data_IF_887486201496
#
_entry.id   IF_887486201496
#
_cell.length_a   1.000
_cell.length_b   1.000
_cell.length_c   1.000
_cell.angle_alpha   90.00
_cell.angle_beta   90.00
_cell.angle_gamma   90.00
#
_symmetry.space_group_name_H-M   'P 1'
#
loop_
_entity.id
_entity.type
_entity.pdbx_description
1 polymer ?
#
# COMPACT_ATOMS: atom_id res chain seq x y z
N UNK A 1 -24.13 22.23 -28.47
CA UNK A 1 -24.17 20.44 -27.83
C UNK A 1 -22.94 20.65 -26.63
N UNK A 2 -22.97 20.60 -25.82
CA UNK A 2 -22.20 20.94 -24.81
C UNK A 2 -21.67 19.25 -24.32
N UNK A 3 -20.97 18.37 -24.76
CA UNK A 3 -20.73 17.15 -24.33
C UNK A 3 -19.98 17.30 -22.75
N UNK A 4 -21.17 17.54 -22.04
CA UNK A 4 -20.44 17.17 -20.64
C UNK A 4 -20.03 15.48 -20.88
N UNK A 5 -18.48 15.61 -20.64
CA UNK A 5 -17.74 14.50 -19.88
C UNK A 5 -18.04 14.48 -18.67
N UNK A 6 -19.44 13.74 -17.96
CA UNK A 6 -19.11 13.25 -16.31
C UNK A 6 -17.82 12.93 -16.28
N UNK A 7 -17.49 12.81 -14.88
CA UNK A 7 -16.23 12.26 -15.01
C UNK A 7 -16.58 10.73 -14.69
N UNK A 8 -16.97 9.87 -15.33
CA UNK A 8 -16.84 7.99 -15.36
C UNK A 8 -15.76 8.00 -14.57
N UNK A 9 -15.72 8.24 -13.07
CA UNK A 9 -14.68 7.63 -12.30
C UNK A 9 -15.85 7.32 -10.99
N UNK A 10 -16.67 5.93 -10.97
CA UNK A 10 -16.80 5.47 -9.62
C UNK A 10 -15.27 5.49 -9.18
N UNK A 11 -15.32 6.00 -8.57
CA UNK A 11 -13.83 6.48 -7.37
C UNK A 11 -14.29 5.55 -6.58
N UNK A 12 -13.98 4.12 -6.47
CA UNK A 12 -14.33 3.79 -5.00
C UNK A 12 -13.52 3.74 -4.35
N UNK A 13 -13.77 3.96 -3.04
CA UNK A 13 -13.14 4.53 -1.95
C UNK A 13 -12.29 3.42 -1.85
N UNK A 14 -10.94 3.15 -1.77
CA UNK A 14 -9.88 2.03 -0.88
C UNK A 14 -10.39 2.08 0.22
N UNK A 15 -10.16 0.80 0.33
CA UNK A 15 -10.80 0.25 1.72
C UNK A 15 -10.09 -0.73 2.75
N UNK A 16 -9.21 -0.99 1.31
CA UNK A 16 -7.85 -2.05 2.26
C UNK A 16 -6.64 -2.09 0.97
N UNK A 17 -5.91 -2.13 1.78
CA UNK A 17 -4.05 -2.01 1.24
C UNK A 17 -3.66 -3.06 1.30
N UNK A 18 -3.11 -4.12 0.67
CA UNK A 18 -1.93 -4.81 1.17
C UNK A 18 -0.59 -5.20 0.33
N UNK A 19 0.53 -5.51 1.31
CA UNK A 19 1.49 -5.26 1.14
C UNK A 19 2.47 -6.26 0.90
N UNK A 20 3.66 -6.56 0.17
CA UNK A 20 4.34 -7.43 0.24
C UNK A 20 5.88 -7.07 0.13
N UNK A 21 6.52 -7.18 0.54
CA UNK A 21 8.19 -7.18 0.56
C UNK A 21 9.42 -7.94 -0.03
N UNK A 22 9.21 -8.06 -1.26
CA UNK A 22 10.30 -8.72 -1.68
C UNK A 22 9.55 -9.90 -2.45
N UNK A 23 8.07 -10.53 -2.66
CA UNK A 23 7.19 -11.33 -3.07
C UNK A 23 6.46 -10.68 -3.85
N UNK A 24 6.73 -10.35 -5.00
CA UNK A 24 6.12 -9.90 -5.99
C UNK A 24 4.67 -11.03 -7.11
N UNK A 25 4.29 -12.10 -6.10
CA UNK A 25 4.01 -12.90 -6.98
C UNK A 25 2.65 -13.16 -6.20
N UNK A 26 1.80 -12.28 -5.06
CA UNK A 26 0.34 -12.40 -4.82
C UNK A 26 -0.26 -13.41 -4.27
N UNK A 27 0.51 -14.67 -3.84
CA UNK A 27 -0.07 -15.96 -3.78
C UNK A 27 -0.61 -16.46 -2.42
N UNK A 28 0.48 -15.86 -1.64
CA UNK A 28 0.51 -15.58 0.08
C UNK A 28 0.35 -14.77 0.45
N UNK A 29 -0.92 -14.65 1.54
CA UNK A 29 -0.92 -13.27 2.54
C UNK A 29 -0.15 -12.32 2.42
N UNK A 30 -0.42 -11.13 2.44
CA UNK A 30 0.09 -10.00 2.40
C UNK A 30 0.76 -9.47 3.81
N UNK A 31 2.01 -9.73 3.93
CA UNK A 31 2.37 -9.39 4.98
C UNK A 31 2.35 -8.35 5.99
N UNK A 32 1.82 -6.62 5.83
CA UNK A 32 1.35 -5.83 6.37
C UNK A 32 -0.31 -5.99 5.55
N UNK A 33 -1.30 -5.60 6.10
CA UNK A 33 -2.60 -4.93 5.72
C UNK A 33 -3.17 -3.75 6.73
N UNK A 34 -3.61 -2.76 5.57
CA UNK A 34 -4.03 -1.86 6.30
C UNK A 34 -5.61 -1.58 5.84
N UNK A 35 -6.71 -0.87 6.34
CA UNK A 35 -7.71 -0.92 6.03
C UNK A 35 -8.37 0.58 6.44
N UNK A 36 -7.45 1.40 7.09
CA UNK A 36 -7.92 2.54 7.10
C UNK A 36 -6.73 4.14 6.67
N UNK A 37 -7.72 5.08 6.04
CA UNK A 37 -6.27 6.16 5.67
C UNK A 37 -6.26 6.80 6.06
N UNK A 38 -4.90 7.48 5.85
CA UNK A 38 -4.08 7.17 4.90
C UNK A 38 -3.30 5.94 5.04
N UNK A 39 -3.44 4.96 3.91
CA UNK A 39 -2.80 3.79 3.82
C UNK A 39 -1.06 3.99 3.85
N UNK A 40 -0.71 3.18 4.92
CA UNK A 40 0.69 3.37 4.97
C UNK A 40 1.25 1.64 5.24
N UNK A 41 2.71 1.56 4.77
CA UNK A 41 3.01 0.47 5.58
C UNK A 41 4.02 0.85 6.68
N UNK A 42 3.25 0.75 7.46
CA UNK A 42 3.43 0.79 8.94
C UNK A 42 3.08 -0.44 9.81
N UNK A 43 3.82 -1.17 11.14
CA UNK A 43 3.34 -2.28 11.77
C UNK A 43 1.97 -2.02 12.48
N UNK A 44 1.62 -1.07 12.46
CA UNK A 44 -0.04 -0.82 13.14
C UNK A 44 -0.52 0.77 12.61
N UNK A 45 -1.91 0.87 12.20
CA UNK A 45 -2.36 2.06 12.02
C UNK A 45 -2.92 2.48 13.18
N UNK A 46 -2.32 3.66 13.72
CA UNK A 46 -2.89 4.65 14.67
C UNK A 46 -4.59 5.28 14.22
N UNK A 47 -5.80 4.91 15.03
CA UNK A 47 -6.79 5.98 14.68
C UNK A 47 -6.87 7.13 14.32
N UNK A 48 -5.85 7.76 15.28
CA UNK A 48 -5.45 9.20 14.86
C UNK A 48 -4.23 9.42 13.88
N UNK A 49 -4.42 10.18 12.92
CA UNK A 49 -3.48 10.62 12.10
C UNK A 49 -2.26 11.46 12.06
N UNK A 50 -2.57 11.79 13.59
CA UNK A 50 -1.26 13.15 14.23
C UNK A 50 -0.46 12.31 15.41
N UNK A 51 -1.09 10.74 15.61
CA UNK A 51 -0.97 10.47 16.52
C UNK A 51 -0.73 8.58 15.99
N UNK A 52 -0.03 8.51 14.62
CA UNK A 52 0.26 7.41 13.87
C UNK A 52 1.77 7.19 14.13
N UNK A 53 1.83 6.94 15.23
CA UNK A 53 3.18 6.21 15.65
C UNK A 53 3.25 4.98 15.61
N UNK A 54 2.35 4.02 14.97
CA UNK A 54 2.68 2.84 14.60
C UNK A 54 4.24 2.34 14.10
N UNK A 55 4.74 1.60 14.99
CA UNK A 55 6.23 1.16 14.16
C UNK A 55 6.40 1.40 12.86
N UNK A 56 7.15 2.61 12.00
CA UNK A 56 7.08 2.78 10.34
C UNK A 56 7.65 1.24 10.17
N UNK A 57 7.78 1.00 8.99
CA UNK A 57 8.77 0.04 8.17
C UNK A 57 9.81 0.17 8.32
N UNK A 58 10.79 -0.39 9.60
CA UNK A 58 12.04 -0.20 8.96
C UNK A 58 12.72 -1.04 8.04
N UNK A 59 13.48 0.26 7.53
CA UNK A 59 14.25 -0.66 6.14
C UNK A 59 15.89 -1.11 6.58
N UNK A 60 16.16 -0.82 7.80
CA UNK A 60 17.24 -1.16 8.23
C UNK A 60 16.87 -2.98 8.81
N UNK A 61 16.26 -3.63 8.45
CA UNK A 61 16.13 -4.89 8.61
C UNK A 61 16.13 -5.36 7.85
N UNK A 62 15.91 -4.99 7.03
CA UNK A 62 16.12 -5.62 5.15
C UNK A 62 18.18 -5.82 4.82
N UNK A 63 18.19 -6.77 3.99
CA UNK A 63 19.94 -6.78 3.98
C UNK A 63 20.03 -5.91 2.69
N UNK A 64 21.47 -5.83 3.14
CA UNK A 64 21.99 -4.75 1.52
C UNK A 64 21.50 -5.00 0.22
N UNK A 65 21.25 -4.35 -0.58
CA UNK A 65 20.35 -4.64 -2.05
C UNK A 65 19.47 -4.19 -2.49
N UNK A 66 18.88 -4.64 -3.88
CA UNK A 66 18.07 -4.45 -4.10
C UNK A 66 16.15 -5.32 -3.38
N UNK A 67 15.37 -4.36 -3.01
CA UNK A 67 14.16 -4.74 -2.74
C UNK A 67 12.72 -4.19 -3.39
N UNK A 68 12.04 -5.09 -3.26
CA UNK A 68 10.50 -4.21 -3.79
C UNK A 68 9.27 -4.45 -2.97
N UNK A 69 8.63 -3.46 -3.44
CA UNK A 69 7.28 -3.58 -2.32
C UNK A 69 5.73 -3.52 -3.08
N UNK A 70 5.28 -5.12 -3.55
CA UNK A 70 4.00 -5.14 -4.01
C UNK A 70 2.98 -4.61 -3.00
N UNK A 71 2.06 -3.59 -4.06
CA UNK A 71 1.01 -2.85 -3.38
C UNK A 71 -0.09 -3.37 -4.17
N UNK A 72 -1.16 -3.95 -3.25
CA UNK A 72 -2.20 -4.52 -3.87
C UNK A 72 -3.33 -3.40 -3.00
N UNK A 73 -4.08 -2.28 -3.40
CA UNK A 73 -5.25 -1.61 -3.22
C UNK A 73 -6.40 -2.11 -3.50
N UNK A 74 -7.75 -2.29 -2.41
CA UNK A 74 -9.04 -3.10 -2.91
C UNK A 74 -10.03 -1.89 -2.45
N UNK A 75 -10.58 -1.35 -3.57
CA UNK A 75 -11.57 -0.50 -3.64
C UNK A 75 -12.91 -1.09 -3.11
N UNK A 76 -14.01 0.02 -2.72
CA UNK A 76 -15.27 -0.46 -1.90
C UNK A 76 -15.95 -1.45 -2.98
N UNK A 77 -16.21 -1.17 -4.00
CA UNK A 77 -16.72 -1.87 -5.45
C UNK A 77 -15.88 -3.60 -5.40
N UNK A 78 -15.14 -3.61 -4.81
CA UNK A 78 -14.32 -4.73 -5.21
C UNK A 78 -12.94 -5.25 -5.69
N UNK A 79 -12.96 -4.26 -6.68
CA UNK A 79 -11.78 -3.91 -8.00
C UNK A 79 -10.55 -3.81 -7.24
N UNK A 80 -9.44 -4.71 -7.70
CA UNK A 80 -8.11 -4.50 -7.43
C UNK A 80 -7.25 -3.59 -8.24
N UNK A 81 -6.28 -3.32 -7.63
CA UNK A 81 -5.32 -2.50 -8.44
C UNK A 81 -3.67 -2.72 -7.49
N UNK A 82 -3.32 -3.29 -8.46
CA UNK A 82 -2.05 -3.48 -7.86
C UNK A 82 -0.65 -2.65 -8.83
N UNK A 83 0.45 -2.73 -7.84
CA UNK A 83 1.98 -1.65 -7.66
C UNK A 83 2.96 -2.04 -6.93
N UNK A 84 3.82 -2.15 -8.09
CA UNK A 84 4.86 -2.18 -7.71
C UNK A 84 5.97 -0.91 -7.35
N UNK A 85 6.50 -0.68 -6.19
CA UNK A 85 7.69 -0.24 -5.59
C UNK A 85 8.86 -0.95 -5.87
N UNK A 86 10.37 -0.16 -6.39
CA UNK A 86 11.56 -0.93 -6.36
C UNK A 86 12.46 -0.01 -5.27
N UNK A 87 13.41 -0.16 -4.51
CA UNK A 87 14.24 0.46 -3.85
C UNK A 87 15.25 -0.35 -3.90
N UNK A 88 16.63 0.45 -3.05
CA UNK A 88 17.61 -0.20 -2.48
C UNK A 88 18.23 0.23 -1.15
N UNK A 89 18.59 -1.11 -0.23
CA UNK A 89 18.86 -0.89 1.01
C UNK A 89 20.32 -0.49 1.01
N UNK A 90 20.46 0.05 1.82
CA UNK A 90 21.79 0.42 1.95
C UNK A 90 22.03 0.59 3.66
N UNK A 91 22.65 0.23 4.52
CA UNK A 91 22.74 -0.11 5.86
C UNK A 91 24.15 0.63 6.43
N UNK A 92 25.19 0.41 5.15
CA UNK A 92 26.77 1.25 5.85
C UNK A 92 27.71 0.07 6.21
#
# INVERSE_FOLDING_TARGET
MVVAFEPSVDSAAVVRVGFWVDHLDDVRPPEHVDRQAPFTLTTSPSPDPETAEGPVFDTTELTDGPHAVLVEAVGSDGRTVQRVSRFRVDNG
#
